data_IF_687046205388
#
_entry.id   IF_687046205388
#
_cell.length_a   1.000
_cell.length_b   1.000
_cell.length_c   1.000
_cell.angle_alpha   90.00
_cell.angle_beta   90.00
_cell.angle_gamma   90.00
#
_symmetry.space_group_name_H-M   'P 1'
#
loop_
_entity.id
_entity.type
_entity.pdbx_description
1 polymer ?
#
# COMPACT_ATOMS: atom_id res chain seq x y z
N UNK A 1 32.52 -10.84 -6.14
CA UNK A 1 31.35 -9.51 -6.28
C UNK A 1 30.86 -8.72 -5.51
N UNK A 2 30.93 -7.49 -5.03
CA UNK A 2 30.77 -6.83 -4.06
C UNK A 2 28.96 -6.74 -4.00
N UNK A 3 28.08 -6.78 -3.10
CA UNK A 3 27.47 -6.73 -2.61
C UNK A 3 26.53 -5.86 -3.65
N UNK A 4 25.41 -5.70 -3.89
CA UNK A 4 24.66 -4.84 -4.41
C UNK A 4 24.40 -3.83 -3.50
N UNK A 5 24.07 -2.31 -3.61
CA UNK A 5 23.73 -0.99 -2.69
C UNK A 5 22.48 -1.60 -2.57
N UNK A 6 21.95 -1.00 -1.41
CA UNK A 6 20.32 -0.87 -1.19
C UNK A 6 19.63 0.21 -1.90
N UNK A 7 18.94 0.63 -2.46
CA UNK A 7 18.06 1.51 -3.19
C UNK A 7 16.48 1.24 -2.36
N UNK A 8 15.99 1.98 -1.53
CA UNK A 8 14.43 2.12 -1.33
C UNK A 8 14.16 3.29 -1.72
N UNK A 9 12.84 2.63 -2.47
CA UNK A 9 11.56 3.66 -3.17
C UNK A 9 10.16 3.85 -2.39
N UNK A 10 9.74 5.00 -1.87
CA UNK A 10 8.43 5.40 -1.61
C UNK A 10 7.52 4.76 -2.41
N UNK A 11 6.86 3.73 -2.54
CA UNK A 11 5.26 3.79 -3.39
C UNK A 11 4.53 4.29 -3.32
N UNK A 12 4.28 5.78 -2.54
CA UNK A 12 2.90 6.59 -2.40
C UNK A 12 2.62 8.14 -2.84
N UNK A 13 2.24 8.63 -2.67
CA UNK A 13 2.11 10.25 -2.86
C UNK A 13 0.94 10.94 -2.41
N UNK A 14 0.39 11.73 -1.67
CA UNK A 14 -0.48 12.46 -1.06
C UNK A 14 -1.91 11.87 -1.73
N UNK A 15 -1.37 12.67 -3.02
CA UNK A 15 -2.65 12.85 -4.13
C UNK A 15 -3.08 11.40 -4.66
N UNK A 16 -3.09 10.20 -4.47
CA UNK A 16 -3.34 9.31 -5.62
C UNK A 16 -4.78 8.96 -4.87
N UNK A 17 -5.51 8.27 -5.86
CA UNK A 17 -6.56 8.15 -6.30
C UNK A 17 -7.59 7.26 -5.11
N UNK A 18 -8.35 7.68 -3.99
CA UNK A 18 -8.94 6.65 -3.43
C UNK A 18 -10.21 5.56 -3.71
N UNK A 19 -9.29 4.90 -5.15
CA UNK A 19 -10.43 4.32 -5.80
C UNK A 19 -9.80 2.38 -5.31
N UNK A 20 -8.55 2.65 -4.50
CA UNK A 20 -8.17 0.92 -4.18
C UNK A 20 -7.72 0.30 -5.13
N UNK A 21 -6.87 0.69 -5.77
CA UNK A 21 -5.56 0.23 -7.18
C UNK A 21 -4.50 -0.11 -6.89
N UNK A 22 -4.01 0.51 -5.77
CA UNK A 22 -2.50 0.40 -5.71
C UNK A 22 -1.73 -0.76 -5.03
N UNK A 23 -2.13 -1.56 -4.51
CA UNK A 23 -2.17 -2.74 -4.18
C UNK A 23 -1.63 -3.38 -5.67
N UNK A 24 -2.93 -3.76 -6.51
CA UNK A 24 -2.49 -4.13 -7.46
C UNK A 24 -1.69 -3.88 -8.32
N UNK A 25 -1.53 -2.29 -8.82
CA UNK A 25 -0.82 -1.33 -9.25
C UNK A 25 0.88 -2.16 -9.05
N UNK A 26 1.04 -2.14 -7.44
CA UNK A 26 2.38 -2.00 -7.12
C UNK A 26 2.92 -3.94 -7.88
N UNK A 27 1.91 -4.83 -7.48
CA UNK A 27 1.93 -5.80 -7.61
C UNK A 27 2.38 -6.27 -9.17
N UNK A 28 1.77 -5.43 -10.51
CA UNK A 28 1.92 -5.22 -11.39
C UNK A 28 3.61 -4.47 -11.70
N UNK A 29 3.91 -4.24 -11.18
CA UNK A 29 5.11 -2.93 -11.59
C UNK A 29 6.14 -3.69 -10.99
N UNK A 30 6.36 -4.07 -9.74
CA UNK A 30 7.37 -4.98 -8.79
C UNK A 30 8.35 -5.82 -9.79
N UNK A 31 8.30 -6.26 -10.87
CA UNK A 31 9.32 -6.59 -12.02
C UNK A 31 10.14 -5.75 -12.53
N UNK A 32 9.79 -4.31 -12.58
CA UNK A 32 10.19 -3.38 -13.17
C UNK A 32 11.12 -2.62 -12.48
N UNK A 33 10.03 -2.59 -11.22
CA UNK A 33 11.30 -1.96 -9.72
C UNK A 33 12.64 -2.58 -10.15
N UNK A 34 12.44 -3.70 -9.75
CA UNK A 34 13.53 -4.63 -9.66
C UNK A 34 14.50 -4.39 -10.47
N UNK A 35 14.08 -5.02 -11.57
CA UNK A 35 14.98 -4.47 -12.79
C UNK A 35 15.74 -2.80 -13.04
N UNK A 36 15.08 -2.10 -12.58
CA UNK A 36 15.36 -0.66 -12.06
C UNK A 36 16.75 -0.63 -11.10
N UNK A 37 16.79 -1.54 -9.99
CA UNK A 37 17.54 -1.73 -9.61
C UNK A 37 17.36 -1.15 -8.03
N UNK A 38 15.89 -1.20 -7.83
CA UNK A 38 15.02 -1.16 -6.14
C UNK A 38 15.30 -2.22 -5.56
N UNK A 39 15.47 -2.26 -3.92
CA UNK A 39 15.66 -3.46 -3.49
C UNK A 39 14.58 -3.36 -2.07
N UNK A 40 14.46 -2.44 -1.77
CA UNK A 40 13.12 -2.25 -0.87
C UNK A 40 11.80 -1.17 -1.17
N UNK A 41 10.78 -1.32 -0.35
CA UNK A 41 9.64 -0.70 -1.27
C UNK A 41 8.94 -0.19 0.29
N UNK A 42 8.56 1.15 0.17
CA UNK A 42 7.75 1.63 1.73
C UNK A 42 6.56 1.96 1.25
N UNK A 43 6.15 0.92 1.57
CA UNK A 43 4.06 1.27 1.72
C UNK A 43 3.77 1.71 2.75
N UNK A 44 2.68 2.81 2.11
CA UNK A 44 1.74 3.44 3.24
C UNK A 44 1.02 2.93 4.28
N UNK A 45 0.48 3.66 5.16
CA UNK A 45 0.10 2.58 6.22
C UNK A 45 -1.47 1.96 5.43
N UNK A 46 -1.45 0.09 5.76
CA UNK A 46 -1.88 -0.55 5.02
C UNK A 46 -3.46 -1.18 6.12
N UNK A 47 -4.03 -0.36 6.97
CA UNK A 47 -4.83 -0.50 8.06
C UNK A 47 -5.16 0.76 7.88
N UNK A 48 -7.11 0.07 8.84
CA UNK A 48 -8.15 1.13 8.44
C UNK A 48 -8.41 2.60 9.00
N UNK A 49 -8.53 3.37 8.25
CA UNK A 49 -8.14 5.04 9.27
C UNK A 49 -9.32 5.45 9.24
N UNK A 50 -9.86 6.75 9.78
CA UNK A 50 -10.76 7.31 10.42
C UNK A 50 -11.74 7.94 9.11
N UNK A 51 -11.24 8.09 7.66
CA UNK A 51 -12.00 8.23 7.06
C UNK A 51 -12.33 7.17 6.17
N UNK A 52 -12.14 5.91 6.51
CA UNK A 52 -12.06 4.63 5.50
C UNK A 52 -11.83 4.42 4.31
N UNK A 53 -12.24 4.23 3.44
CA UNK A 53 -11.59 4.22 2.21
C UNK A 53 -10.73 5.42 1.64
N UNK A 54 -11.22 6.57 2.05
CA UNK A 54 -10.95 8.07 1.47
C UNK A 54 -9.24 8.13 2.82
N UNK A 55 -8.94 8.04 3.60
CA UNK A 55 -7.95 8.43 4.63
C UNK A 55 -6.42 8.02 4.04
N UNK A 56 -5.33 8.94 4.25
CA UNK A 56 -4.22 8.67 3.38
C UNK A 56 -3.38 7.24 4.36
N UNK A 57 -4.28 7.35 5.68
CA UNK A 57 -3.68 6.01 6.66
C UNK A 57 -3.20 6.13 8.01
N UNK A 58 -2.62 7.72 8.47
CA UNK A 58 -2.08 8.34 9.21
C UNK A 58 -3.09 8.62 9.96
N UNK A 59 -4.33 8.91 9.83
CA UNK A 59 -5.31 9.02 10.58
C UNK A 59 -5.87 7.35 11.29
N UNK A 60 -4.84 6.46 11.61
CA UNK A 60 -5.17 5.32 12.37
C UNK A 60 -6.29 5.03 13.10
N UNK A 61 -7.15 3.98 12.69
CA UNK A 61 -8.45 3.82 13.56
C UNK A 61 -8.13 2.35 13.99
N UNK A 62 -8.32 1.33 13.23
CA UNK A 62 -7.92 -0.11 13.77
C UNK A 62 -6.77 -0.51 12.85
N UNK A 63 -5.52 -0.72 13.50
CA UNK A 63 -4.84 -1.50 13.28
C UNK A 63 -4.40 -3.18 12.78
N UNK A 64 -5.78 -3.90 13.32
CA UNK A 64 -5.85 -5.15 12.25
C UNK A 64 -6.72 -5.26 11.29
N UNK A 65 -7.61 -3.92 10.95
CA UNK A 65 -8.03 -3.66 9.87
C UNK A 65 -7.27 -3.61 8.87
N UNK A 66 -6.52 -4.78 7.63
CA UNK A 66 -6.20 -4.59 6.80
C UNK A 66 -6.82 -4.20 5.46
N UNK A 67 -7.79 -3.54 5.47
CA UNK A 67 -9.21 -3.52 4.53
C UNK A 67 -9.68 -4.99 4.14
N UNK A 68 -10.20 -5.52 5.32
CA UNK A 68 -10.63 -6.61 5.86
C UNK A 68 -12.27 -6.63 6.46
N UNK A 69 -12.85 -5.60 7.23
CA UNK A 69 -14.10 -5.14 7.80
C UNK A 69 -14.19 -4.36 7.14
N UNK A 70 -16.05 -4.46 7.38
CA UNK A 70 -16.79 -3.08 7.38
C UNK A 70 -17.03 -2.32 8.40
N UNK A 71 -16.03 -1.49 7.89
CA UNK A 71 -15.80 -0.28 9.34
C UNK A 71 -15.23 0.71 8.95
N UNK A 72 -15.98 2.45 9.13
CA UNK A 72 -15.97 3.29 8.49
C UNK A 72 -16.13 3.76 7.17
N UNK A 73 -17.32 2.95 6.84
CA UNK A 73 -17.64 3.20 5.75
C UNK A 73 -17.28 2.53 4.63
N UNK A 74 -16.50 1.27 4.81
CA UNK A 74 -15.97 0.59 3.35
C UNK A 74 -15.06 -0.60 3.94
N UNK A 75 -15.03 -1.44 3.34
CA UNK A 75 -14.29 -2.95 3.65
C UNK A 75 -12.64 -2.56 3.30
N UNK A 76 -12.65 -1.93 2.01
CA UNK A 76 -10.96 -1.73 1.77
C UNK A 76 -10.46 -0.68 2.00
N UNK A 77 -8.93 -0.36 2.84
CA UNK A 77 -8.89 0.66 2.50
C UNK A 77 -9.05 1.70 1.53
N UNK A 78 -8.29 2.87 1.71
CA UNK A 78 -7.77 3.71 0.41
C UNK A 78 -6.62 2.89 -0.62
N UNK A 79 -6.17 1.79 -0.46
CA UNK A 79 -5.13 1.41 -0.91
C UNK A 79 -5.85 -0.28 -1.57
N UNK A 80 -6.63 -0.69 -1.17
CA UNK A 80 -6.83 -2.12 -1.54
C UNK A 80 -7.70 -2.71 -0.61
N UNK A 81 -7.83 -4.16 -0.49
CA UNK A 81 -8.32 -4.99 0.32
C UNK A 81 -7.20 -5.81 0.92
N UNK A 82 -7.23 -6.77 1.99
CA UNK A 82 -6.39 -7.51 2.99
C UNK A 82 -5.33 -8.44 1.68
N UNK A 83 -6.02 -9.25 0.93
CA UNK A 83 -5.91 -10.04 0.21
C UNK A 83 -5.05 -9.32 -0.97
N UNK A 84 -5.64 -8.24 -1.70
CA UNK A 84 -4.71 -7.68 -2.35
C UNK A 84 -3.21 -7.07 -1.83
N UNK A 85 -3.34 -6.95 -0.28
CA UNK A 85 -2.24 -6.24 0.40
C UNK A 85 -0.81 -7.53 0.09
N UNK A 86 -1.63 -8.70 0.90
CA UNK A 86 -0.82 -9.67 0.66
C UNK A 86 -0.24 -10.54 -0.69
N UNK A 87 -1.20 -10.21 -1.72
CA UNK A 87 -0.43 -10.37 -2.91
C UNK A 87 0.29 -9.16 -3.60
N UNK A 88 0.70 -8.37 -3.00
CA UNK A 88 1.42 -7.11 -3.35
C UNK A 88 2.46 -7.30 -3.70
#
# INVERSE_FOLDING_TARGET
MSEPNGVMMQYFHWYISPDGSLWNEFKERVDELAKAGVTSVWLPPAYKGTAGGYDVGYGVYDMFDLGEFDQKGSVRTKYGTKDEYIAA
#
